data_IF_571186392465
#
_entry.id   IF_571186392465
#
_cell.length_a   1.000
_cell.length_b   1.000
_cell.length_c   1.000
_cell.angle_alpha   90.00
_cell.angle_beta   90.00
_cell.angle_gamma   90.00
#
_symmetry.space_group_name_H-M   'P 1'
#
loop_
_entity.id
_entity.type
_entity.pdbx_description
1 polymer ?
#
# COMPACT_ATOMS: atom_id res chain seq x y z
N UNK A 1 -23.80 7.83 3.23
CA UNK A 1 -23.57 6.23 3.02
C UNK A 1 -22.16 5.85 3.30
N UNK A 2 -21.22 7.03 3.29
CA UNK A 2 -19.84 6.12 3.75
C UNK A 2 -19.59 6.46 5.44
N UNK A 3 -19.82 7.50 5.65
CA UNK A 3 -20.22 7.53 6.95
C UNK A 3 -20.94 7.08 8.48
N UNK A 4 -21.84 6.26 7.74
CA UNK A 4 -22.64 4.89 8.40
C UNK A 4 -21.95 3.80 8.16
N UNK A 5 -21.22 3.17 6.98
CA UNK A 5 -20.52 1.94 6.76
C UNK A 5 -19.11 2.29 7.38
N UNK A 6 -18.43 3.31 7.82
CA UNK A 6 -16.88 3.54 8.95
C UNK A 6 -17.33 3.18 10.29
N UNK A 7 -18.35 4.12 10.70
CA UNK A 7 -19.33 3.87 11.79
C UNK A 7 -19.86 2.27 12.14
N UNK A 8 -20.28 1.98 11.21
CA UNK A 8 -20.67 0.02 11.43
C UNK A 8 -19.53 -0.90 10.97
N UNK A 9 -18.52 -0.08 11.07
CA UNK A 9 -17.15 -1.15 10.75
C UNK A 9 -16.18 -0.36 11.93
N UNK A 10 -16.42 -0.03 12.94
CA UNK A 10 -16.22 0.77 13.98
C UNK A 10 -14.77 1.11 13.70
N UNK A 11 -14.77 2.75 12.36
CA UNK A 11 -13.50 3.20 11.94
C UNK A 11 -13.80 3.96 12.61
N UNK A 12 -12.58 5.02 12.99
CA UNK A 12 -12.72 6.69 13.29
C UNK A 12 -13.10 7.03 12.14
N UNK A 13 -13.64 8.52 12.99
CA UNK A 13 -14.24 9.46 11.63
C UNK A 13 -14.01 10.69 12.25
N UNK A 14 -13.47 11.31 11.38
CA UNK A 14 -13.23 12.77 11.51
C UNK A 14 -13.55 13.93 10.88
N UNK A 15 -14.57 14.83 11.34
CA UNK A 15 -15.66 15.97 10.22
C UNK A 15 -14.61 16.64 10.09
N UNK A 16 -14.45 17.32 9.14
CA UNK A 16 -13.91 18.29 8.42
C UNK A 16 -14.60 19.39 8.84
N UNK A 17 -13.95 20.43 9.91
CA UNK A 17 -14.66 21.76 10.05
C UNK A 17 -14.09 22.68 9.24
N UNK A 18 -15.46 23.28 8.15
CA UNK A 18 -14.74 24.13 7.45
C UNK A 18 -14.91 25.81 8.32
N UNK A 19 -14.93 25.71 9.32
CA UNK A 19 -14.88 26.97 9.80
C UNK A 19 -13.34 26.99 10.42
N UNK A 20 -12.38 25.77 10.36
CA UNK A 20 -10.77 26.27 10.51
C UNK A 20 -9.84 26.67 9.52
N UNK A 21 -9.23 27.10 10.16
CA UNK A 21 -8.13 27.11 9.08
C UNK A 21 -7.14 25.95 8.78
N UNK A 22 -6.62 25.75 7.17
CA UNK A 22 -6.15 24.28 7.24
C UNK A 22 -5.21 23.80 8.21
N UNK A 23 -3.91 24.88 8.71
CA UNK A 23 -3.04 24.25 9.74
C UNK A 23 -4.13 24.01 11.13
N UNK A 24 -5.34 24.09 11.10
CA UNK A 24 -5.91 23.99 12.30
C UNK A 24 -6.66 22.68 12.34
N UNK A 25 -7.17 22.14 11.15
CA UNK A 25 -7.32 21.17 10.47
C UNK A 25 -5.98 19.82 10.57
N UNK A 26 -5.39 20.46 9.79
CA UNK A 26 -4.02 19.19 9.97
C UNK A 26 -3.84 18.84 11.14
N UNK A 27 -3.29 19.65 12.32
CA UNK A 27 -3.55 19.51 13.53
C UNK A 27 -4.47 18.47 13.83
N UNK A 28 -5.75 18.87 13.73
CA UNK A 28 -7.17 17.71 14.40
C UNK A 28 -7.23 16.70 14.04
N UNK A 29 -6.19 16.46 12.48
CA UNK A 29 -6.46 15.19 11.53
C UNK A 29 -5.31 14.34 12.45
N UNK A 30 -3.99 15.00 12.73
CA UNK A 30 -2.58 14.34 13.52
C UNK A 30 -3.12 13.49 15.10
N UNK A 31 -3.71 14.73 15.88
CA UNK A 31 -4.11 14.17 17.00
C UNK A 31 -5.04 13.07 17.04
N UNK A 32 -6.36 13.13 16.44
CA UNK A 32 -7.50 12.34 15.89
C UNK A 32 -6.60 11.10 15.85
N UNK A 33 -6.17 10.88 14.68
CA UNK A 33 -4.97 9.59 14.78
C UNK A 33 -3.81 8.98 15.48
N UNK A 34 -3.48 10.32 15.96
CA UNK A 34 -1.84 10.12 16.34
C UNK A 34 -1.87 8.18 17.15
N UNK A 35 -2.89 8.01 18.08
CA UNK A 35 -2.48 6.75 19.03
C UNK A 35 -3.34 5.67 17.98
N UNK A 36 -3.60 5.50 17.09
CA UNK A 36 -4.02 4.58 16.27
C UNK A 36 -2.65 4.73 15.19
N UNK A 37 -1.84 5.86 14.63
CA UNK A 37 -0.98 5.52 13.94
C UNK A 37 0.37 4.81 15.21
N UNK A 38 0.67 5.24 16.34
CA UNK A 38 1.18 4.61 16.91
C UNK A 38 1.47 2.88 17.43
N UNK A 39 -0.09 2.27 17.65
CA UNK A 39 -0.30 1.39 18.11
C UNK A 39 -0.67 0.58 16.28
N UNK A 40 0.12 1.25 15.26
CA UNK A 40 -0.40 1.17 14.02
C UNK A 40 -0.69 -0.36 13.11
N UNK A 41 -1.18 -0.74 12.38
CA UNK A 41 -1.16 -2.27 11.95
C UNK A 41 -0.04 -2.67 11.95
N UNK A 42 0.37 -3.20 12.46
CA UNK A 42 1.95 -3.83 12.95
C UNK A 42 1.86 -5.50 12.14
N UNK A 43 2.45 -5.67 10.87
CA UNK A 43 2.55 -7.48 10.90
C UNK A 43 3.27 -7.86 11.89
N UNK A 44 2.33 -8.87 12.59
CA UNK A 44 2.62 -9.83 13.41
C UNK A 44 4.15 -10.49 13.39
N UNK A 45 3.88 -11.03 12.40
CA UNK A 45 5.79 -11.49 11.57
C UNK A 45 5.65 -11.44 10.20
N UNK A 46 7.02 -12.18 9.75
CA UNK A 46 8.23 -11.57 8.27
C UNK A 46 6.53 -12.65 7.68
N UNK A 47 5.54 -13.64 7.76
CA UNK A 47 4.75 -14.56 6.68
C UNK A 47 3.73 -12.88 6.51
N UNK A 48 2.70 -12.32 7.69
CA UNK A 48 2.11 -11.31 7.62
C UNK A 48 2.48 -10.22 6.54
N UNK A 49 3.98 -9.86 6.88
CA UNK A 49 4.63 -8.49 6.34
C UNK A 49 4.90 -8.96 5.07
N UNK A 50 4.99 -10.58 4.46
CA UNK A 50 5.22 -10.59 3.08
C UNK A 50 3.65 -10.65 2.35
N UNK A 51 2.45 -10.93 3.11
CA UNK A 51 1.00 -11.03 2.70
C UNK A 51 0.60 -9.87 2.18
N UNK A 52 1.05 -9.26 3.31
CA UNK A 52 0.29 -7.48 3.15
C UNK A 52 1.29 -6.76 2.09
N UNK A 53 2.58 -6.94 1.96
CA UNK A 53 3.05 -6.37 0.87
C UNK A 53 2.67 -6.90 -0.99
N UNK A 54 2.90 -8.03 -0.58
CA UNK A 54 1.78 -9.03 -1.83
C UNK A 54 0.87 -8.20 -2.33
N UNK A 55 -0.24 -7.87 -1.48
CA UNK A 55 -1.53 -7.30 -1.47
C UNK A 55 -1.32 -5.51 -1.83
N UNK A 56 -0.27 -5.07 -0.97
CA UNK A 56 -0.37 -3.75 -1.68
C UNK A 56 0.19 -3.79 -3.46
N UNK A 57 1.40 -4.28 -3.64
CA UNK A 57 2.00 -4.80 -4.77
C UNK A 57 1.01 -5.23 -5.93
N UNK A 58 -0.03 -5.82 -5.53
CA UNK A 58 -1.25 -6.68 -6.25
C UNK A 58 -1.95 -5.48 -6.62
N UNK A 59 -2.29 -4.58 -6.01
CA UNK A 59 -3.41 -3.55 -5.63
C UNK A 59 -3.02 -2.49 -6.78
N UNK A 60 -1.12 -2.23 -6.47
CA UNK A 60 -0.43 -1.32 -7.53
C UNK A 60 -0.31 -1.83 -8.89
N UNK A 61 -0.66 -2.74 -9.52
CA UNK A 61 -0.35 -3.84 -10.64
C UNK A 61 -1.77 -3.42 -11.16
N UNK A 62 -2.94 -3.87 -10.53
CA UNK A 62 -3.87 -3.37 -11.20
C UNK A 62 -4.24 -2.57 -11.71
N UNK A 63 -3.99 -1.31 -10.74
CA UNK A 63 -4.11 0.17 -11.16
C UNK A 63 -3.29 0.34 -12.63
N UNK A 64 -1.91 -0.14 -12.22
CA UNK A 64 -1.34 0.24 -13.38
C UNK A 64 -1.48 -0.72 -14.53
N UNK A 65 -2.31 -1.84 -14.71
CA UNK A 65 -2.96 -2.23 -15.50
C UNK A 65 -3.80 -1.27 -16.49
N UNK A 66 -4.75 -0.93 -15.43
CA UNK A 66 -5.60 -0.10 -16.17
C UNK A 66 -5.21 1.22 -16.41
N UNK A 67 -4.22 1.63 -16.13
CA UNK A 67 -3.28 2.78 -17.09
C UNK A 67 -2.72 2.71 -17.97
N UNK A 68 -2.45 1.32 -18.29
CA UNK A 68 -1.60 0.65 -19.59
C UNK A 68 -2.50 0.78 -20.70
N UNK A 69 -4.22 0.23 -19.90
CA UNK A 69 -5.29 0.06 -20.88
C UNK A 69 -5.73 1.59 -21.61
N UNK A 70 -5.87 2.48 -20.82
CA UNK A 70 -6.35 3.55 -20.81
C UNK A 70 -5.47 4.47 -21.97
N UNK A 71 -4.14 4.45 -21.25
CA UNK A 71 -3.38 5.61 -22.02
C UNK A 71 -2.53 4.69 -23.42
N UNK A 72 -2.76 3.25 -23.93
CA UNK A 72 -1.97 2.89 -24.96
C UNK A 72 -0.81 2.80 -24.89
N UNK A 73 -0.30 2.59 -23.43
CA UNK A 73 1.06 2.61 -22.94
C UNK A 73 1.83 1.05 -23.73
N UNK A 74 2.47 1.21 -25.28
CA UNK A 74 3.18 -0.12 -25.42
C UNK A 74 4.55 -0.32 -25.20
N UNK A 75 5.05 0.53 -24.50
CA UNK A 75 6.28 0.30 -23.17
C UNK A 75 6.37 0.81 -22.33
N UNK A 76 5.35 -0.58 -20.98
CA UNK A 76 5.70 0.30 -19.83
C UNK A 76 6.20 0.61 -19.00
N UNK A 77 6.52 2.28 -18.28
CA UNK A 77 7.49 2.06 -17.51
C UNK A 77 7.81 1.28 -16.64
N UNK A 78 9.45 1.56 -16.04
CA UNK A 78 9.42 0.90 -14.72
C UNK A 78 8.78 1.51 -13.01
N UNK A 79 8.31 0.25 -12.82
CA UNK A 79 7.38 1.01 -11.28
C UNK A 79 8.07 0.81 -10.43
N UNK A 80 7.71 1.65 -9.11
CA UNK A 80 8.09 0.82 -8.03
C UNK A 80 6.77 -0.08 -7.55
N UNK A 81 7.71 -1.27 -6.80
CA UNK A 81 7.02 -2.25 -5.94
C UNK A 81 7.52 -2.62 -4.53
N UNK A 82 7.09 -2.69 -3.87
CA UNK A 82 7.76 -2.85 -2.31
C UNK A 82 8.36 -4.35 -2.15
N UNK A 83 9.18 -4.00 -1.49
CA UNK A 83 9.79 -5.80 -1.31
C UNK A 83 9.11 -6.77 -0.65
N UNK A 84 8.97 -8.24 -0.79
CA UNK A 84 8.15 -8.96 -0.05
C UNK A 84 8.82 -10.01 0.39
N UNK A 85 10.40 -9.76 0.87
CA UNK A 85 10.54 -10.36 1.79
C UNK A 85 10.52 -11.16 2.77
N UNK A 86 9.74 -10.49 3.34
CA UNK A 86 8.80 -10.57 4.95
C UNK A 86 10.04 -10.18 6.71
N UNK A 87 11.21 -9.28 6.27
CA UNK A 87 11.69 -8.23 7.12
C UNK A 87 10.82 -7.27 7.64
N UNK A 88 10.34 -7.79 8.80
CA UNK A 88 9.68 -6.55 9.56
C UNK A 88 10.63 -5.40 9.19
N UNK A 89 9.46 -4.17 8.99
CA UNK A 89 10.16 -2.57 8.62
C UNK A 89 10.73 -2.87 7.43
N UNK A 90 10.73 -3.54 6.69
CA UNK A 90 12.03 -3.07 4.93
C UNK A 90 10.94 -2.28 4.38
N UNK A 91 11.60 -1.41 4.11
CA UNK A 91 11.00 0.15 2.97
C UNK A 91 11.76 -0.60 1.80
N UNK A 92 12.38 -1.26 1.06
CA UNK A 92 13.37 -1.49 0.03
C UNK A 92 12.18 -1.84 -1.03
N UNK A 93 11.98 -0.97 -2.13
CA UNK A 93 11.53 -1.22 -3.47
C UNK A 93 12.14 -1.84 -4.55
N UNK A 94 11.43 -2.95 -5.45
CA UNK A 94 12.05 -2.96 -6.66
C UNK A 94 11.60 -2.59 -8.07
N UNK A 95 11.92 -1.97 -8.84
CA UNK A 95 11.82 -1.61 -9.92
C UNK A 95 11.52 -2.83 -11.09
N UNK A 96 10.31 -2.78 -11.26
CA UNK A 96 9.98 -3.48 -12.07
C UNK A 96 8.76 -2.84 -13.49
N UNK A 97 8.61 -3.47 -14.63
CA UNK A 97 7.34 -3.17 -15.65
C UNK A 97 6.44 -3.70 -14.89
N UNK A 98 5.47 -3.43 -15.55
CA UNK A 98 4.13 -4.13 -15.01
C UNK A 98 4.25 -6.09 -15.72
N UNK A 99 4.50 -5.81 -17.22
CA UNK A 99 4.83 -7.57 -17.65
C UNK A 99 5.39 -8.38 -16.79
N UNK A 100 6.65 -7.72 -15.52
CA UNK A 100 7.59 -8.62 -15.21
C UNK A 100 6.77 -8.75 -13.53
N UNK A 101 6.39 -7.58 -13.25
CA UNK A 101 5.54 -8.09 -11.60
C UNK A 101 4.10 -9.15 -12.18
N UNK A 102 3.69 -9.08 -12.91
CA UNK A 102 2.39 -9.66 -13.67
C UNK A 102 3.39 -11.30 -13.55
N UNK A 103 4.24 -11.58 -14.17
CA UNK A 103 4.86 -13.10 -14.33
C UNK A 103 5.20 -13.23 -13.23
N UNK A 104 5.79 -12.49 -12.13
CA UNK A 104 5.63 -12.80 -10.72
C UNK A 104 4.64 -13.49 -9.57
N UNK A 105 4.23 -13.03 -10.44
CA UNK A 105 2.04 -13.53 -9.51
C UNK A 105 2.27 -14.69 -10.08
N UNK A 106 2.29 -15.40 -11.29
CA UNK A 106 2.28 -16.88 -12.05
C UNK A 106 1.92 -17.88 -10.81
N UNK A 107 3.39 -18.13 -9.91
CA UNK A 107 4.14 -19.23 -8.84
C UNK A 107 3.43 -18.64 -7.81
N UNK A 108 2.74 -19.53 -6.91
CA UNK A 108 2.03 -19.02 -5.64
C UNK A 108 3.41 -19.28 -4.36
N UNK A 109 4.34 -19.14 -4.55
CA UNK A 109 5.40 -19.58 -4.03
C UNK A 109 6.78 -18.10 -4.49
N UNK A 110 6.85 -17.56 -5.72
CA UNK A 110 7.31 -16.34 -6.02
C UNK A 110 6.88 -15.19 -5.45
N UNK A 111 7.83 -14.45 -5.07
CA UNK A 111 8.07 -13.11 -4.26
C UNK A 111 8.79 -12.28 -5.14
N UNK A 112 8.44 -10.95 -4.93
CA UNK A 112 9.43 -10.27 -5.75
C UNK A 112 10.01 -8.97 -4.31
N UNK A 113 11.58 -10.03 -4.32
CA UNK A 113 12.28 -9.60 -3.35
C UNK A 113 13.49 -8.34 -3.86
N UNK A 114 14.30 -7.45 -3.40
CA UNK A 114 15.04 -6.83 -3.46
C UNK A 114 16.55 -7.65 -3.88
N UNK A 115 17.43 -7.62 -4.48
CA UNK A 115 18.16 -8.31 -4.68
C UNK A 115 19.09 -8.50 -3.47
N UNK A 116 19.57 -7.65 -2.87
CA UNK A 116 19.77 -7.61 -1.63
C UNK A 116 19.73 -8.62 -0.29
N UNK A 117 18.21 -9.54 -0.63
CA UNK A 117 17.22 -9.67 -0.28
C UNK A 117 16.93 -11.16 -0.74
N UNK A 118 17.41 -11.57 -1.99
CA UNK A 118 17.19 -12.60 -2.40
C UNK A 118 18.24 -14.13 -2.08
N UNK A 119 18.25 -14.13 -0.59
CA UNK A 119 18.76 -15.50 -0.17
C UNK A 119 18.34 -16.73 -0.59
#
# INVERSE_FOLDING_TARGET
MIQGQAAGLGLPLLEVDGSRTLPEMMDAVADHFAARIVAGPRARDGAEHRRIRRRENAGIHGNLCSLRAHFDLAEPPVFDFACECGTLGCRERVLLTIDEYGAALEPPERHVVAPEHAG
#
